data_IF_352818214531
#
_entry.id   IF_352818214531
#
_cell.length_a   1.000
_cell.length_b   1.000
_cell.length_c   1.000
_cell.angle_alpha   90.00
_cell.angle_beta   90.00
_cell.angle_gamma   90.00
#
_symmetry.space_group_name_H-M   'P 1'
#
loop_
_entity.id
_entity.type
_entity.pdbx_description
1 polymer ?
#
# COMPACT_ATOMS: atom_id res chain seq x y z
N UNK A 1 14.70 19.16 -9.90
CA UNK A 1 16.06 17.98 -9.93
C UNK A 1 16.20 18.12 -10.85
N UNK A 2 15.70 17.11 -12.13
CA UNK A 2 15.90 17.34 -13.55
C UNK A 2 16.40 18.76 -14.02
N UNK A 3 15.54 19.70 -14.35
CA UNK A 3 16.24 20.89 -14.62
C UNK A 3 17.19 21.59 -14.01
N UNK A 4 17.36 21.54 -12.66
CA UNK A 4 18.40 21.77 -11.89
C UNK A 4 19.51 21.02 -12.76
N UNK A 5 19.49 20.08 -12.43
CA UNK A 5 20.88 19.05 -13.16
C UNK A 5 21.19 19.86 -14.88
N UNK A 6 19.93 19.81 -15.24
CA UNK A 6 20.33 20.60 -17.01
C UNK A 6 20.76 21.73 -17.19
N UNK A 7 20.25 22.79 -16.16
CA UNK A 7 21.04 23.67 -15.33
C UNK A 7 22.95 23.84 -15.16
N UNK A 8 23.29 22.72 -14.49
CA UNK A 8 24.47 22.66 -13.75
C UNK A 8 25.35 22.08 -14.77
N UNK A 9 25.13 22.24 -15.92
CA UNK A 9 25.75 21.28 -17.26
C UNK A 9 25.40 22.08 -18.29
N UNK A 10 24.96 23.65 -18.70
CA UNK A 10 24.39 24.43 -19.55
C UNK A 10 23.50 23.24 -20.29
N UNK A 11 22.77 22.61 -20.15
CA UNK A 11 21.90 21.47 -20.96
C UNK A 11 20.17 22.05 -21.49
N UNK A 12 20.12 22.29 -22.44
CA UNK A 12 18.53 22.58 -22.55
C UNK A 12 17.68 21.35 -22.13
N UNK A 13 17.00 21.58 -20.98
CA UNK A 13 16.04 21.05 -20.36
C UNK A 13 14.90 20.14 -21.21
N UNK A 14 14.74 20.88 -22.68
CA UNK A 14 13.80 20.36 -23.60
C UNK A 14 14.69 19.77 -25.03
N UNK A 15 16.00 19.68 -25.02
CA UNK A 15 17.07 19.10 -25.84
C UNK A 15 18.03 18.62 -25.72
N UNK A 16 17.93 17.52 -25.00
CA UNK A 16 18.72 17.00 -23.89
C UNK A 16 18.81 15.18 -24.80
N UNK A 17 20.00 14.62 -25.05
CA UNK A 17 20.60 13.71 -25.77
C UNK A 17 19.81 12.17 -24.34
N UNK A 18 19.88 11.49 -25.00
CA UNK A 18 19.13 10.49 -23.97
C UNK A 18 20.32 9.62 -23.10
N UNK A 19 21.65 9.95 -23.20
CA UNK A 19 23.34 9.60 -22.64
C UNK A 19 23.03 10.43 -21.29
N UNK A 20 22.45 12.08 -21.76
CA UNK A 20 22.08 12.79 -20.09
C UNK A 20 21.34 12.83 -19.38
N UNK A 21 20.53 11.67 -19.95
CA UNK A 21 18.91 11.55 -19.07
C UNK A 21 19.83 10.04 -18.39
N UNK A 22 20.34 9.44 -19.28
CA UNK A 22 20.73 8.25 -18.48
C UNK A 22 22.09 8.62 -17.25
N UNK A 23 23.04 9.49 -17.40
CA UNK A 23 23.60 9.97 -16.36
C UNK A 23 22.96 10.53 -15.45
N UNK A 24 21.97 11.52 -15.45
CA UNK A 24 21.18 12.00 -14.67
C UNK A 24 20.43 11.14 -13.56
N UNK A 25 19.67 9.94 -14.58
CA UNK A 25 19.28 8.52 -13.79
C UNK A 25 20.19 8.23 -13.03
N UNK A 26 21.61 7.95 -13.42
CA UNK A 26 22.47 7.62 -12.67
C UNK A 26 22.89 8.08 -11.34
N UNK A 27 23.16 9.70 -11.41
CA UNK A 27 23.53 10.16 -10.09
C UNK A 27 22.39 10.07 -9.16
N UNK A 28 20.85 10.39 -9.76
CA UNK A 28 19.83 9.99 -8.52
C UNK A 28 20.54 8.46 -8.07
N UNK A 29 20.15 7.41 -8.94
CA UNK A 29 20.23 6.20 -8.17
C UNK A 29 21.66 6.10 -7.18
N UNK A 30 22.72 6.81 -7.52
CA UNK A 30 23.76 6.69 -6.68
C UNK A 30 23.34 7.41 -5.27
N UNK A 31 22.58 8.71 -5.21
CA UNK A 31 22.03 9.10 -4.11
C UNK A 31 21.24 8.18 -3.77
N UNK A 32 21.08 7.13 -3.94
CA UNK A 32 20.17 6.14 -2.99
C UNK A 32 18.65 5.91 -3.65
N UNK A 33 18.06 6.77 -4.92
CA UNK A 33 16.96 6.57 -5.46
C UNK A 33 16.71 5.22 -5.51
N UNK A 34 15.42 4.52 -4.90
CA UNK A 34 14.59 3.83 -5.49
C UNK A 34 14.54 3.52 -6.74
N UNK A 35 14.21 1.99 -7.21
CA UNK A 35 13.55 1.91 -8.42
C UNK A 35 12.44 2.41 -8.90
N UNK A 36 11.15 2.73 -7.93
CA UNK A 36 10.08 3.72 -8.13
C UNK A 36 10.32 4.95 -8.27
N UNK A 37 10.87 5.39 -7.26
CA UNK A 37 11.26 6.89 -7.60
C UNK A 37 12.19 7.36 -8.46
N UNK A 38 13.34 6.58 -9.86
CA UNK A 38 13.80 6.71 -10.95
C UNK A 38 12.74 6.39 -11.69
N UNK A 39 11.48 5.41 -11.72
CA UNK A 39 10.83 5.01 -12.70
C UNK A 39 9.80 6.24 -13.21
N UNK A 40 9.61 6.98 -11.75
CA UNK A 40 8.78 8.35 -11.71
C UNK A 40 9.65 9.41 -12.49
N UNK A 41 10.54 9.59 -11.87
CA UNK A 41 11.59 10.79 -12.73
C UNK A 41 11.23 10.20 -14.17
N UNK A 42 11.79 9.09 -14.70
CA UNK A 42 12.18 8.71 -16.45
C UNK A 42 10.02 9.06 -16.98
N UNK A 43 8.69 8.92 -15.94
CA UNK A 43 7.34 9.36 -16.32
C UNK A 43 7.55 10.66 -16.69
N UNK A 44 8.22 11.27 -15.51
CA UNK A 44 7.74 12.80 -15.60
C UNK A 44 9.21 13.35 -16.95
N UNK A 45 9.77 13.17 -16.99
CA UNK A 45 10.57 13.59 -18.48
C UNK A 45 10.09 13.68 -19.20
N UNK A 46 9.66 11.66 -19.68
CA UNK A 46 8.65 11.40 -20.56
C UNK A 46 7.07 12.26 -21.12
N UNK A 47 7.29 12.94 -20.20
CA UNK A 47 5.32 13.97 -20.09
C UNK A 47 6.35 15.30 -20.55
N UNK A 48 7.60 15.64 -20.60
CA UNK A 48 8.18 16.69 -21.11
C UNK A 48 8.68 16.47 -23.03
N UNK A 49 9.41 15.51 -22.74
CA UNK A 49 10.40 15.40 -23.29
C UNK A 49 9.76 14.41 -24.65
N UNK A 50 8.30 13.60 -24.49
CA UNK A 50 7.81 12.95 -25.17
C UNK A 50 7.75 11.20 -24.60
N UNK A 51 7.08 9.90 -25.01
CA UNK A 51 6.65 9.05 -24.62
C UNK A 51 7.66 8.22 -25.45
N UNK A 52 8.58 8.34 -26.25
CA UNK A 52 9.53 7.76 -26.79
C UNK A 52 10.58 7.16 -25.95
N UNK A 53 10.76 8.24 -25.15
CA UNK A 53 11.82 7.95 -24.09
C UNK A 53 11.84 7.01 -23.25
N UNK A 54 10.41 6.79 -22.81
CA UNK A 54 9.85 5.36 -22.15
C UNK A 54 10.25 4.18 -22.93
N UNK A 55 10.37 4.23 -24.29
CA UNK A 55 10.62 2.95 -25.20
C UNK A 55 11.45 2.60 -26.05
N UNK A 56 12.92 4.09 -25.20
CA UNK A 56 14.48 3.77 -25.67
C UNK A 56 14.94 2.89 -25.08
N UNK A 57 15.65 1.55 -26.06
CA UNK A 57 16.57 0.60 -25.23
C UNK A 57 17.63 1.13 -24.42
N UNK A 58 18.62 2.00 -24.63
CA UNK A 58 19.30 2.19 -23.42
C UNK A 58 18.50 2.31 -21.92
N UNK A 59 17.44 2.91 -21.84
CA UNK A 59 16.63 3.28 -20.64
C UNK A 59 16.19 2.14 -20.31
N UNK A 60 15.67 1.33 -21.21
CA UNK A 60 15.08 -0.18 -20.75
C UNK A 60 16.11 -0.59 -20.36
N UNK A 61 17.32 -1.09 -20.40
CA UNK A 61 18.41 -1.71 -20.73
C UNK A 61 19.11 -0.97 -19.24
N UNK A 62 19.15 0.13 -18.76
CA UNK A 62 19.70 0.80 -17.60
C UNK A 62 18.62 0.32 -16.47
N UNK A 63 16.99 0.65 -16.68
CA UNK A 63 16.15 -0.07 -15.49
C UNK A 63 16.37 -1.32 -15.78
N UNK A 64 16.83 -2.65 -16.87
CA UNK A 64 17.05 -3.49 -16.20
C UNK A 64 17.92 -4.07 -15.55
N UNK A 65 19.00 -3.16 -15.66
CA UNK A 65 20.19 -3.09 -14.76
C UNK A 65 19.93 -3.02 -13.28
N UNK A 66 19.32 -2.35 -12.73
CA UNK A 66 18.60 -1.51 -11.90
C UNK A 66 18.33 -2.68 -10.76
N UNK A 67 17.05 -3.14 -11.49
CA UNK A 67 16.65 -4.44 -10.77
C UNK A 67 17.06 -5.48 -10.78
N UNK A 68 18.03 -5.72 -11.42
CA UNK A 68 19.47 -6.64 -11.09
C UNK A 68 20.11 -6.19 -9.82
N UNK A 69 20.56 -5.08 -9.71
CA UNK A 69 21.82 -4.97 -8.97
C UNK A 69 20.77 -4.52 -7.89
N UNK A 70 19.49 -4.38 -7.22
CA UNK A 70 18.82 -3.85 -6.38
C UNK A 70 17.44 -4.58 -6.83
N UNK A 71 17.31 -5.48 -6.29
CA UNK A 71 15.60 -6.14 -6.73
C UNK A 71 14.57 -5.57 -5.54
N UNK A 72 13.69 -5.38 -6.24
CA UNK A 72 12.32 -5.03 -5.28
C UNK A 72 12.04 -5.65 -4.29
N UNK A 73 12.92 -5.17 -2.98
CA UNK A 73 12.32 -5.92 -1.53
C UNK A 73 10.76 -5.84 -0.57
N UNK A 74 10.34 -6.76 -0.65
CA UNK A 74 9.33 -6.45 0.64
C UNK A 74 9.66 -5.31 1.38
N UNK A 75 8.49 -4.85 1.46
CA UNK A 75 8.33 -3.61 3.04
C UNK A 75 8.67 -4.12 4.45
N UNK A 76 7.49 -5.46 4.26
CA UNK A 76 7.54 -6.18 5.70
C UNK A 76 8.33 -7.62 5.48
N UNK A 77 9.08 -8.35 6.21
CA UNK A 77 9.22 -9.23 6.53
C UNK A 77 8.37 -10.53 6.99
N UNK A 78 7.69 -9.75 7.86
CA UNK A 78 6.63 -10.54 8.59
C UNK A 78 5.50 -9.88 8.38
N UNK A 79 3.96 -10.79 9.45
CA UNK A 79 2.65 -9.87 9.55
C UNK A 79 2.67 -10.00 10.71
N UNK A 80 0.71 -9.23 10.86
CA UNK A 80 0.43 -9.48 12.12
C UNK A 80 -0.91 -10.16 11.68
N UNK A 81 -1.60 -10.81 13.24
CA UNK A 81 -3.07 -11.73 13.19
C UNK A 81 -4.33 -10.71 12.86
N UNK A 82 -4.42 -10.56 12.03
CA UNK A 82 -6.31 -9.65 10.99
C UNK A 82 -7.33 -10.26 12.47
N UNK A 83 -7.29 -11.36 13.16
CA UNK A 83 -7.99 -11.62 14.34
C UNK A 83 -7.75 -10.62 15.68
N UNK A 84 -6.56 -10.61 15.60
CA UNK A 84 -6.32 -9.49 16.58
C UNK A 84 -7.22 -8.27 16.25
N UNK A 85 -7.23 -7.47 15.33
CA UNK A 85 -8.16 -6.04 14.80
C UNK A 85 -9.78 -6.79 15.53
N UNK A 86 -10.11 -8.15 14.47
CA UNK A 86 -11.25 -8.30 14.75
C UNK A 86 -12.26 -8.66 15.98
N UNK A 87 -11.14 -9.18 16.78
CA UNK A 87 -11.82 -9.43 18.49
C UNK A 87 -11.85 -8.18 19.17
N UNK A 88 -10.64 -7.24 18.88
CA UNK A 88 -10.49 -5.74 19.14
C UNK A 88 -12.31 -5.17 18.96
N UNK A 89 -12.50 -5.13 17.54
CA UNK A 89 -13.93 -4.83 17.07
C UNK A 89 -14.81 -5.68 17.55
N UNK A 90 -15.18 -6.53 17.85
CA UNK A 90 -16.24 -7.42 18.18
C UNK A 90 -16.58 -7.16 19.82
N UNK A 91 -15.51 -6.51 20.39
CA UNK A 91 -15.29 -6.30 22.09
C UNK A 91 -15.85 -4.68 22.00
N UNK A 92 -15.88 -3.94 21.02
CA UNK A 92 -16.63 -2.86 20.94
C UNK A 92 -18.28 -2.87 21.11
N UNK A 93 -19.04 -1.71 22.04
CA UNK A 93 -20.48 -1.90 21.85
C UNK A 93 -20.90 -1.48 20.45
N UNK A 94 -21.64 -2.13 19.87
CA UNK A 94 -22.42 -2.03 18.93
C UNK A 94 -24.03 -2.00 19.07
N UNK A 95 -24.89 -0.59 19.90
CA UNK A 95 -26.22 -0.69 20.59
C UNK A 95 -27.04 -0.89 18.88
N UNK A 96 -26.91 -0.59 17.55
CA UNK A 96 -27.41 -0.49 16.53
C UNK A 96 -27.47 -1.07 15.71
N UNK A 97 -27.41 -2.66 15.55
CA UNK A 97 -27.45 -3.37 14.28
C UNK A 97 -28.04 -4.69 14.26
N UNK A 98 -29.17 -4.54 13.28
CA UNK A 98 -30.02 -5.51 13.34
C UNK A 98 -30.37 -6.19 11.67
N UNK A 99 -29.23 -7.26 11.34
CA UNK A 99 -29.18 -8.24 10.35
C UNK A 99 -28.73 -9.27 10.80
N UNK A 100 -29.28 -10.47 10.32
CA UNK A 100 -29.29 -11.58 10.62
C UNK A 100 -29.09 -12.67 10.19
N UNK A 101 -27.65 -12.62 9.74
CA UNK A 101 -26.98 -13.46 8.97
C UNK A 101 -25.43 -13.29 8.82
N UNK A 102 -24.61 -12.26 10.00
CA UNK A 102 -23.58 -12.25 9.26
C UNK A 102 -22.73 -11.75 11.03
N UNK A 103 -21.48 -11.88 11.33
CA UNK A 103 -21.17 -11.90 12.93
C UNK A 103 -21.43 -10.01 13.30
N UNK A 104 -22.24 -10.20 13.55
CA UNK A 104 -22.69 -8.45 13.59
C UNK A 104 -21.85 -7.44 14.03
N UNK A 105 -20.81 -7.65 14.60
CA UNK A 105 -19.75 -6.63 15.49
C UNK A 105 -18.99 -6.35 14.04
N UNK A 106 -18.66 -7.55 13.37
CA UNK A 106 -17.61 -6.63 12.23
C UNK A 106 -18.56 -7.00 10.84
N UNK A 107 -19.42 -6.81 10.25
CA UNK A 107 -19.82 -6.83 9.38
C UNK A 107 -19.84 -5.58 9.04
N UNK A 108 -18.75 -5.34 7.80
CA UNK A 108 -18.61 -3.93 7.46
C UNK A 108 -19.62 -3.11 6.46
N UNK A 109 -20.69 -4.37 5.84
CA UNK A 109 -21.84 -3.73 5.13
C UNK A 109 -22.99 -2.95 6.36
N UNK A 110 -22.93 -3.88 7.52
CA UNK A 110 -23.86 -3.46 8.42
C UNK A 110 -23.62 -2.29 9.28
N UNK A 111 -22.14 -1.68 9.29
CA UNK A 111 -21.61 -0.59 9.82
C UNK A 111 -21.75 0.80 8.50
N UNK A 112 -21.53 0.02 7.42
CA UNK A 112 -21.55 1.39 6.29
C UNK A 112 -23.24 1.89 6.09
N UNK A 113 -24.06 1.29 6.63
CA UNK A 113 -25.18 1.46 6.77
C UNK A 113 -25.74 2.20 7.66
N UNK A 114 -25.54 2.02 9.31
CA UNK A 114 -25.72 3.10 10.37
C UNK A 114 -25.03 4.14 10.24
N UNK A 115 -23.28 4.05 9.58
CA UNK A 115 -22.85 4.99 9.33
C UNK A 115 -23.31 6.17 8.19
N UNK A 116 -23.81 5.58 7.21
CA UNK A 116 -25.07 6.19 6.29
C UNK A 116 -26.03 7.17 6.85
N UNK A 117 -26.79 6.36 7.63
CA UNK A 117 -28.09 6.81 8.71
C UNK A 117 -27.54 7.69 9.93
N UNK A 118 -26.70 7.65 10.77
CA UNK A 118 -25.93 8.58 11.58
C UNK A 118 -25.70 9.98 11.00
N UNK A 119 -24.84 10.20 9.29
CA UNK A 119 -24.56 11.13 8.25
C UNK A 119 -25.36 11.59 7.50
N UNK A 120 -26.61 10.96 7.58
CA UNK A 120 -27.85 11.63 6.71
C UNK A 120 -27.70 13.17 6.60
N UNK A 121 -28.12 13.48 7.36
CA UNK A 121 -28.49 15.10 7.84
C UNK A 121 -27.40 16.14 7.50
N UNK A 122 -25.81 15.45 8.26
CA UNK A 122 -24.74 15.89 8.17
C UNK A 122 -24.29 15.60 6.62
N UNK A 123 -24.65 15.69 5.95
CA UNK A 123 -23.95 15.38 4.46
C UNK A 123 -24.76 16.69 3.15
N UNK A 124 -25.33 17.24 3.48
CA UNK A 124 -25.57 18.41 2.85
C UNK A 124 -25.16 18.27 1.32
N UNK A 125 -23.98 18.18 0.87
CA UNK A 125 -23.86 18.74 -1.06
C UNK A 125 -22.78 17.65 -0.86
N UNK A 126 -22.52 16.63 -0.40
CA UNK A 126 -21.07 15.91 -0.18
C UNK A 126 -21.54 14.48 -0.77
N UNK A 127 -21.65 13.72 -1.86
CA UNK A 127 -21.49 12.45 -2.62
C UNK A 127 -20.36 11.18 -1.88
N UNK A 128 -19.37 12.15 -1.06
CA UNK A 128 -18.22 11.32 -0.86
C UNK A 128 -18.44 10.38 0.27
N UNK A 129 -18.16 8.94 0.23
CA UNK A 129 -18.98 8.03 1.52
C UNK A 129 -18.40 8.65 2.65
N UNK A 130 -17.21 8.91 2.95
CA UNK A 130 -16.27 9.32 4.33
C UNK A 130 -16.26 10.73 4.51
N UNK A 131 -17.02 11.87 5.70
CA UNK A 131 -16.80 12.67 5.86
C UNK A 131 -16.37 13.48 7.11
N UNK A 132 -15.50 14.07 7.16
CA UNK A 132 -15.02 15.28 8.54
C UNK A 132 -15.97 15.73 9.77
N UNK A 133 -15.56 15.21 10.83
CA UNK A 133 -16.34 15.20 11.78
C UNK A 133 -16.33 16.44 12.19
N UNK A 134 -14.65 16.84 12.18
CA UNK A 134 -14.40 17.88 13.06
C UNK A 134 -15.22 19.45 13.00
N UNK A 135 -15.39 20.16 11.83
CA UNK A 135 -16.08 21.66 11.13
C UNK A 135 -16.96 21.54 10.25
N UNK A 136 -18.03 22.37 10.58
CA UNK A 136 -19.00 22.16 9.15
C UNK A 136 -18.50 23.59 8.32
N UNK A 137 -18.51 23.43 7.41
CA UNK A 137 -19.17 22.58 6.65
C UNK A 137 -18.49 21.09 6.35
N UNK A 138 -19.56 20.02 6.72
CA UNK A 138 -18.63 18.58 6.69
C UNK A 138 -18.29 18.58 5.38
N UNK A 139 -17.10 18.03 4.76
CA UNK A 139 -16.12 17.44 3.80
C UNK A 139 -15.64 16.30 3.54
N UNK A 140 -15.47 15.88 2.58
CA UNK A 140 -14.80 14.40 2.19
C UNK A 140 -13.76 14.61 2.88
N UNK A 141 -13.60 13.39 3.60
CA UNK A 141 -11.66 13.10 4.05
C UNK A 141 -10.98 12.87 3.07
N UNK A 142 -9.49 13.47 2.97
CA UNK A 142 -9.01 13.00 2.13
C UNK A 142 -8.35 11.16 2.73
N UNK A 143 -7.32 10.69 1.78
CA UNK A 143 -7.24 9.00 1.73
C UNK A 143 -5.86 9.21 3.00
N UNK A 144 -5.15 10.46 3.09
CA UNK A 144 -4.26 10.83 4.44
C UNK A 144 -4.96 10.33 5.88
N UNK A 145 -6.35 11.14 5.96
CA UNK A 145 -6.87 10.85 6.61
C UNK A 145 -7.63 9.59 7.16
N UNK A 146 -7.91 8.65 6.48
CA UNK A 146 -8.53 7.39 6.19
C UNK A 146 -7.04 6.46 6.33
N UNK A 147 -5.97 7.12 6.14
CA UNK A 147 -4.83 6.17 6.18
C UNK A 147 -4.42 6.32 7.83
N UNK A 148 -4.51 7.68 8.79
CA UNK A 148 -4.70 7.58 10.01
C UNK A 148 -5.34 7.68 10.92
N UNK A 149 -6.98 7.09 10.42
CA UNK A 149 -8.04 6.58 11.22
C UNK A 149 -7.59 5.01 11.60
N UNK A 150 -6.90 4.60 10.19
CA UNK A 150 -6.49 2.66 10.31
C UNK A 150 -5.85 3.34 10.91
N UNK A 151 -4.37 3.21 11.05
CA UNK A 151 -3.23 3.30 11.68
C UNK A 151 -3.91 3.30 13.61
N UNK A 152 -4.81 4.43 13.67
CA UNK A 152 -4.95 4.57 15.24
C UNK A 152 -5.55 3.31 15.14
N UNK A 153 -6.34 2.81 14.63
CA UNK A 153 -7.20 1.51 15.16
C UNK A 153 -6.41 0.52 15.22
N UNK A 154 -5.24 0.33 14.14
CA UNK A 154 -4.26 -0.81 14.73
C UNK A 154 -3.59 -0.55 15.92
N UNK A 155 -3.18 0.39 16.20
CA UNK A 155 -2.75 0.96 17.43
C UNK A 155 -3.34 0.71 18.62
N UNK A 156 -4.66 0.74 18.50
CA UNK A 156 -5.27 0.23 19.46
C UNK A 156 -5.80 -0.94 19.58
N UNK A 157 -6.07 -1.59 18.89
CA UNK A 157 -5.29 -2.99 18.78
C UNK A 157 -4.28 -4.29 19.48
N UNK A 158 -3.78 -3.04 19.83
CA UNK A 158 -2.44 -3.13 19.98
C UNK A 158 -1.25 -3.72 18.96
N UNK A 159 -1.32 -3.55 18.07
CA UNK A 159 -0.25 -3.55 16.73
C UNK A 159 0.43 -2.41 16.87
N UNK A 160 1.79 -3.50 16.91
CA UNK A 160 2.84 -2.13 16.64
C UNK A 160 2.83 -1.15 15.62
N UNK A 161 2.60 -0.16 15.40
CA UNK A 161 2.36 0.95 14.02
C UNK A 161 3.75 1.77 13.84
N UNK A 162 4.82 1.43 15.07
CA UNK A 162 6.43 1.87 13.94
C UNK A 162 6.83 0.73 13.33
N UNK A 163 5.81 -0.34 13.26
CA UNK A 163 6.92 -1.14 12.16
C UNK A 163 5.57 -1.09 11.05
N UNK A 164 4.36 -1.45 11.18
CA UNK A 164 3.02 -1.81 10.29
C UNK A 164 2.56 -0.45 10.38
N UNK A 165 2.44 0.38 8.96
CA UNK A 165 1.30 1.13 8.79
C UNK A 165 -0.06 1.00 8.32
N UNK A 166 -0.96 1.38 7.93
CA UNK A 166 -2.56 1.25 7.33
C UNK A 166 -2.31 0.14 6.03
N UNK A 167 -1.07 0.21 5.37
CA UNK A 167 -1.09 -1.08 4.04
C UNK A 167 -0.63 -1.88 4.65
N UNK A 168 0.09 -1.94 5.74
CA UNK A 168 -0.09 -3.91 6.31
C UNK A 168 -1.40 -4.41 6.17
N UNK A 169 -2.37 -4.05 6.57
CA UNK A 169 -3.72 -4.50 6.26
C UNK A 169 -3.73 -5.19 5.81
N UNK A 170 -3.71 -5.42 3.92
CA UNK A 170 -3.37 -5.76 2.82
C UNK A 170 -2.60 -7.13 3.17
N UNK A 171 -1.46 -6.95 3.58
CA UNK A 171 -0.68 -7.84 3.84
C UNK A 171 -1.37 -9.16 4.68
N UNK A 172 -1.82 -8.44 5.58
CA UNK A 172 -2.38 -8.94 6.99
C UNK A 172 -3.18 -10.41 6.42
N UNK A 173 -4.31 -9.52 5.97
CA UNK A 173 -5.44 -10.00 5.52
C UNK A 173 -5.12 -10.80 4.69
N UNK A 174 -4.22 -11.41 2.95
CA UNK A 174 -4.11 -12.11 2.14
C UNK A 174 -3.69 -12.87 2.75
N UNK A 175 -1.89 -13.21 3.75
CA UNK A 175 -1.87 -13.88 4.00
C UNK A 175 -2.45 -14.98 4.95
N UNK A 176 -3.37 -14.37 5.80
CA UNK A 176 -4.30 -15.12 6.47
C UNK A 176 -5.48 -15.95 5.79
N UNK A 177 -5.91 -15.21 4.66
CA UNK A 177 -6.32 -16.19 3.61
C UNK A 177 -5.51 -17.48 3.02
N UNK A 178 -4.44 -17.09 2.83
CA UNK A 178 -3.80 -18.32 2.48
C UNK A 178 -3.30 -19.59 3.51
N UNK A 179 -3.18 -18.58 5.05
CA UNK A 179 -3.33 -19.45 5.97
C UNK A 179 -3.98 -20.35 6.15
N UNK A 180 -5.11 -20.12 6.06
CA UNK A 180 -6.42 -20.78 5.70
C UNK A 180 -6.54 -21.94 4.56
N UNK A 181 -5.87 -21.91 4.30
CA UNK A 181 -5.85 -23.33 2.80
C UNK A 181 -6.65 -22.43 1.60
N UNK A 182 -6.99 -21.61 1.35
CA UNK A 182 -7.57 -21.10 0.60
C UNK A 182 -6.89 -21.05 -0.61
N UNK A 183 -7.52 -21.57 -2.08
CA UNK A 183 -6.88 -22.05 -3.61
C UNK A 183 -6.55 -20.67 -3.85
N UNK A 184 -5.22 -20.44 -4.09
CA UNK A 184 -4.52 -19.11 -4.57
C UNK A 184 -4.84 -18.63 -5.94
N UNK A 185 -5.45 -19.48 -7.12
CA UNK A 185 -6.56 -18.75 -7.85
C UNK A 185 -7.44 -17.68 -7.48
N UNK A 186 -8.42 -18.54 -6.75
CA UNK A 186 -9.66 -17.81 -6.10
C UNK A 186 -9.02 -16.54 -5.59
N UNK A 187 -8.16 -16.67 -4.46
CA UNK A 187 -7.16 -15.22 -3.89
C UNK A 187 -7.23 -14.30 -5.28
N UNK A 188 -6.52 -14.60 -5.99
CA UNK A 188 -6.04 -13.80 -6.79
C UNK A 188 -7.20 -13.54 -7.84
N UNK A 189 -8.28 -13.90 -8.03
CA UNK A 189 -9.75 -13.29 -8.48
C UNK A 189 -9.82 -12.37 -7.43
N UNK A 190 -9.90 -12.21 -6.38
CA UNK A 190 -10.73 -12.05 -4.87
C UNK A 190 -10.23 -10.71 -4.67
N UNK A 191 -8.80 -10.51 -4.80
CA UNK A 191 -7.75 -9.12 -4.11
C UNK A 191 -7.76 -8.85 -5.57
N UNK A 192 -7.93 -8.65 -6.65
CA UNK A 192 -7.86 -8.56 -8.28
C UNK A 192 -6.61 -8.37 -8.40
N UNK A 193 -5.87 -9.63 -8.23
CA UNK A 193 -4.48 -9.97 -8.79
C UNK A 193 -4.87 -11.01 -10.25
N UNK A 194 -3.93 -10.68 -11.40
CA UNK A 194 -3.73 -11.44 -12.45
C UNK A 194 -3.08 -12.82 -12.15
N UNK A 195 -3.78 -13.60 -13.10
CA UNK A 195 -3.28 -15.24 -12.56
C UNK A 195 -1.77 -15.22 -12.51
N UNK A 196 -1.36 -14.66 -13.41
CA UNK A 196 0.22 -14.95 -13.60
C UNK A 196 1.33 -14.30 -12.42
N UNK A 197 0.11 -13.57 -11.86
CA UNK A 197 0.95 -12.38 -11.03
C UNK A 197 2.28 -13.16 -9.81
N UNK A 198 3.11 -13.17 -9.64
CA UNK A 198 4.25 -13.26 -8.46
C UNK A 198 4.26 -12.34 -7.28
N UNK A 199 3.41 -11.26 -7.96
CA UNK A 199 2.95 -10.28 -6.58
C UNK A 199 2.77 -10.91 -5.04
N UNK A 200 1.97 -11.77 -5.20
CA UNK A 200 1.84 -12.41 -3.90
C UNK A 200 2.63 -12.77 -3.09
N UNK A 201 3.13 -13.83 -3.81
CA UNK A 201 4.14 -14.22 -2.83
C UNK A 201 5.57 -13.96 -2.93
N UNK A 202 5.79 -12.57 -3.61
CA UNK A 202 7.02 -11.85 -3.87
C UNK A 202 6.84 -10.92 -2.43
N UNK A 203 5.67 -10.22 -2.32
CA UNK A 203 5.79 -8.80 -1.56
C UNK A 203 4.42 -9.22 -0.23
N UNK A 204 3.80 -9.85 -0.54
CA UNK A 204 2.37 -10.17 0.23
C UNK A 204 2.14 -11.21 1.29
N UNK A 205 2.75 -12.30 0.78
CA UNK A 205 2.99 -13.61 1.32
C UNK A 205 4.13 -13.51 2.85
N UNK A 206 3.57 -13.56 3.56
CA UNK A 206 4.17 -13.23 5.07
C UNK A 206 4.04 -14.35 6.00
N UNK A 207 4.92 -14.57 6.97
CA UNK A 207 4.15 -15.35 7.81
C UNK A 207 4.34 -14.00 9.43
N UNK A 208 3.39 -14.81 10.12
CA UNK A 208 2.59 -14.37 11.46
C UNK A 208 4.01 -13.99 12.44
N UNK A 209 4.25 -12.84 13.17
CA UNK A 209 5.48 -12.71 14.16
C UNK A 209 5.03 -13.45 15.39
N UNK A 210 4.19 -14.03 16.00
CA UNK A 210 3.83 -15.02 16.72
C UNK A 210 4.45 -16.43 16.31
N UNK A 211 4.56 -16.84 15.16
CA UNK A 211 4.89 -17.96 14.35
C UNK A 211 6.43 -17.85 14.41
N UNK A 212 6.75 -16.71 13.87
CA UNK A 212 8.35 -17.08 13.82
C UNK A 212 9.11 -17.11 15.36
N UNK A 213 8.18 -16.42 16.53
CA UNK A 213 8.48 -16.53 17.61
C UNK A 213 8.55 -18.03 18.13
N UNK A 214 7.65 -19.01 18.16
CA UNK A 214 7.44 -20.61 17.88
C UNK A 214 8.31 -21.05 17.20
N UNK A 215 8.69 -20.97 16.08
CA UNK A 215 9.51 -21.51 14.97
C UNK A 215 11.22 -21.14 15.75
N UNK A 216 11.53 -20.15 16.54
CA UNK A 216 12.67 -20.13 17.49
C UNK A 216 12.76 -21.01 18.43
N UNK A 217 11.59 -21.28 19.54
CA UNK A 217 11.51 -21.87 20.38
C UNK A 217 11.79 -22.97 20.08
N UNK A 218 11.28 -23.40 18.77
CA UNK A 218 10.81 -25.04 18.49
C UNK A 218 12.17 -25.79 18.08
N UNK A 219 13.49 -24.74 17.30
CA UNK A 219 14.99 -25.13 17.45
C UNK A 219 15.75 -25.31 18.79
N UNK A 220 14.98 -24.27 19.73
CA UNK A 220 15.87 -24.30 20.65
C UNK A 220 15.34 -25.50 21.90
N UNK A 221 14.10 -26.05 21.26
CA UNK A 221 13.60 -27.00 22.37
C UNK A 221 13.73 -28.76 21.89
N UNK A 222 14.52 -28.67 20.49
CA UNK A 222 14.83 -29.59 19.83
C UNK A 222 16.54 -30.64 20.22
#
# INVERSE_FOLDING_TARGET
>A
KWWIFCESRDLSWCRVEISDIIRFLTLEFEKGASYGSLNCIRSAISLILGPEIGKNEMIMRFFKGISKLKPPEPKYDSTWDPKIVLDFFKDLPNSELSLDNLNRNICPASTLLVYLNKTEELRNYTNSLFISSFKKPFKKVSSQTLSRWLKDSLQSSGINTDIFSAHSTRHASTSAVKRKGVNIDIMRKSVGWTERSATFARFYDRLITQDLGLFGQAILDA
#
